data_IF_794428889992
#
_entry.id   IF_794428889992
#
_cell.length_a   1.000
_cell.length_b   1.000
_cell.length_c   1.000
_cell.angle_alpha   90.00
_cell.angle_beta   90.00
_cell.angle_gamma   90.00
#
_symmetry.space_group_name_H-M   'P 1'
#
loop_
_entity.id
_entity.type
_entity.pdbx_description
1 polymer ?
#
# COMPACT_ATOMS: atom_id res chain seq x y z
N UNK A 1 5.33 45.35 -5.48
CA UNK A 1 4.16 44.49 -6.35
C UNK A 1 5.09 43.01 -6.17
N UNK A 2 4.30 42.08 -5.55
CA UNK A 2 4.65 41.16 -5.29
C UNK A 2 4.07 40.25 -6.58
N UNK A 3 4.66 39.69 -7.46
CA UNK A 3 4.66 38.52 -8.70
C UNK A 3 4.81 37.67 -7.75
N UNK A 4 3.07 37.06 -7.66
CA UNK A 4 2.92 35.54 -7.02
C UNK A 4 3.88 34.56 -7.88
N UNK A 5 5.19 33.79 -7.40
CA UNK A 5 5.73 33.07 -8.11
C UNK A 5 4.54 31.78 -9.41
N UNK A 6 5.03 31.89 -10.30
CA UNK A 6 3.89 30.86 -11.26
C UNK A 6 3.86 29.38 -10.21
N UNK A 7 2.38 28.87 -10.07
CA UNK A 7 2.08 28.04 -9.73
C UNK A 7 2.37 26.86 -10.63
N UNK A 8 4.01 26.06 -10.34
CA UNK A 8 4.01 25.49 -11.38
C UNK A 8 3.15 23.81 -11.48
N UNK A 9 2.77 23.94 -12.49
CA UNK A 9 2.25 22.65 -13.36
C UNK A 9 2.70 22.04 -13.66
N UNK A 10 3.63 21.28 -12.66
CA UNK A 10 3.54 20.18 -13.63
C UNK A 10 3.92 19.04 -12.03
N UNK A 11 2.73 17.72 -11.93
CA UNK A 11 3.32 16.46 -11.13
C UNK A 11 4.82 15.61 -11.93
N UNK A 12 5.10 14.51 -10.61
CA UNK A 12 5.96 13.64 -11.39
C UNK A 12 6.04 12.86 -12.65
N UNK A 13 7.09 13.44 -13.27
CA UNK A 13 7.01 13.13 -15.10
C UNK A 13 7.64 11.41 -15.12
N UNK A 14 7.19 10.51 -14.94
CA UNK A 14 8.07 9.07 -15.63
C UNK A 14 8.49 9.26 -17.21
N UNK A 15 9.67 9.29 -17.47
CA UNK A 15 10.26 9.44 -18.31
C UNK A 15 10.76 7.98 -18.88
N UNK A 16 10.50 6.99 -18.27
CA UNK A 16 10.65 5.42 -18.74
C UNK A 16 9.51 4.87 -19.57
N UNK A 17 9.78 4.03 -20.83
CA UNK A 17 8.73 3.73 -22.17
C UNK A 17 8.53 2.44 -21.54
N UNK A 18 8.92 2.08 -19.78
CA UNK A 18 8.23 0.80 -20.16
C UNK A 18 7.11 1.00 -18.75
N UNK A 19 7.35 2.09 -18.66
CA UNK A 19 5.43 2.50 -17.71
C UNK A 19 4.54 2.40 -18.25
N UNK A 20 4.43 3.17 -19.46
CA UNK A 20 2.92 2.43 -20.36
C UNK A 20 2.73 0.58 -20.58
N UNK A 21 3.69 0.23 -20.78
CA UNK A 21 3.21 -1.25 -20.95
C UNK A 21 2.59 -2.22 -19.06
N UNK A 22 3.45 -1.76 -18.00
CA UNK A 22 2.88 -1.92 -17.22
C UNK A 22 1.92 -1.64 -16.74
N UNK A 23 1.72 -0.56 -16.54
CA UNK A 23 -0.28 0.24 -16.74
C UNK A 23 -1.14 -0.33 -16.98
N UNK A 24 -0.93 -0.87 -18.28
CA UNK A 24 -1.44 -1.50 -19.10
C UNK A 24 -1.79 -2.76 -18.74
N UNK A 25 -0.68 -3.81 -17.82
CA UNK A 25 -0.54 -5.24 -17.41
C UNK A 25 -1.22 -4.87 -16.52
N UNK A 26 -0.95 -3.86 -15.93
CA UNK A 26 -1.73 -3.52 -14.22
C UNK A 26 -3.42 -3.52 -14.09
N UNK A 27 -3.73 -2.52 -15.49
CA UNK A 27 -5.18 -2.48 -15.18
C UNK A 27 -6.06 -3.69 -15.57
N UNK A 28 -5.30 -4.04 -16.44
CA UNK A 28 -5.89 -5.78 -17.08
C UNK A 28 -5.83 -6.86 -15.92
N UNK A 29 -5.08 -7.03 -15.21
CA UNK A 29 -4.98 -7.70 -14.17
C UNK A 29 -5.64 -7.31 -12.95
N UNK A 30 -6.04 -5.78 -12.32
CA UNK A 30 -6.91 -5.05 -11.39
C UNK A 30 -8.40 -5.31 -11.90
N UNK A 31 -8.51 -5.55 -13.45
CA UNK A 31 -10.30 -5.27 -13.66
C UNK A 31 -10.24 -6.73 -13.51
N UNK A 32 -9.55 -7.92 -14.22
CA UNK A 32 -9.54 -8.95 -13.90
C UNK A 32 -10.13 -9.57 -12.36
N UNK A 33 -9.45 -9.15 -11.85
CA UNK A 33 -9.44 -9.02 -10.12
C UNK A 33 -11.06 -8.25 -9.50
N UNK A 34 -11.16 -6.88 -9.91
CA UNK A 34 -12.56 -6.72 -9.44
C UNK A 34 -13.46 -7.30 -10.17
N UNK A 35 -13.19 -7.62 -11.14
CA UNK A 35 -14.84 -8.50 -12.12
C UNK A 35 -15.06 -9.85 -11.03
N UNK A 36 -13.88 -10.48 -11.19
CA UNK A 36 -14.09 -11.93 -9.98
C UNK A 36 -14.65 -11.68 -8.78
N UNK A 37 -14.10 -10.35 -8.16
CA UNK A 37 -14.52 -9.99 -6.52
C UNK A 37 -15.78 -9.55 -6.64
N UNK A 38 -16.57 -8.92 -7.70
CA UNK A 38 -17.92 -8.51 -8.00
C UNK A 38 -18.53 -9.94 -8.19
N UNK A 39 -18.46 -10.92 -9.11
CA UNK A 39 -18.83 -11.54 -9.19
C UNK A 39 -19.08 -12.77 -7.77
N UNK A 40 -18.26 -13.00 -6.85
CA UNK A 40 -18.15 -13.47 -5.56
C UNK A 40 -19.08 -12.55 -5.04
N UNK A 41 -19.03 -11.21 -4.60
CA UNK A 41 -19.87 -10.42 -3.56
C UNK A 41 -21.51 -10.44 -4.13
N UNK A 42 -21.71 -10.66 -5.70
CA UNK A 42 -23.25 -10.96 -6.31
C UNK A 42 -23.56 -12.16 -5.86
N UNK A 43 -22.34 -13.31 -6.07
CA UNK A 43 -22.77 -14.71 -5.27
C UNK A 43 -23.51 -14.85 -4.24
N UNK A 44 -22.35 -14.38 -3.08
CA UNK A 44 -22.63 -13.61 -1.42
C UNK A 44 -24.41 -13.18 -1.55
N UNK A 45 -24.68 -12.20 -2.18
CA UNK A 45 -25.73 -11.33 -1.87
C UNK A 45 -26.92 -12.27 -2.76
N UNK A 46 -26.84 -13.40 -4.06
CA UNK A 46 -27.45 -13.90 -4.32
C UNK A 46 -27.99 -15.00 -3.34
N UNK A 47 -26.89 -16.25 -2.28
CA UNK A 47 -26.89 -17.11 -1.52
C UNK A 47 -27.68 -15.93 0.11
N UNK A 48 -27.34 -14.84 0.49
CA UNK A 48 -27.38 -14.58 1.80
C UNK A 48 -29.65 -14.11 1.17
N UNK A 49 -30.01 -13.93 0.20
CA UNK A 49 -31.51 -13.61 -0.42
C UNK A 49 -32.15 -15.16 -0.41
N UNK A 50 -31.57 -15.77 -0.94
CA UNK A 50 -32.08 -17.31 -1.30
C UNK A 50 -32.81 -17.46 0.22
N UNK A 51 -31.58 -17.70 1.09
CA UNK A 51 -31.08 -18.24 2.48
C UNK A 51 -32.35 -17.71 3.03
N UNK A 52 -32.61 -16.27 3.15
CA UNK A 52 -34.00 -15.45 3.99
C UNK A 52 -34.70 -15.35 3.28
N UNK A 53 -35.36 -16.11 1.82
CA UNK A 53 -36.72 -16.58 1.66
C UNK A 53 -37.12 -17.36 1.51
N UNK A 54 -36.46 -18.52 1.62
CA UNK A 54 -37.34 -20.52 2.31
C UNK A 54 -37.14 -20.51 2.92
N UNK A 55 -35.93 -19.97 3.88
CA UNK A 55 -35.59 -20.74 5.36
C UNK A 55 -34.89 -22.53 5.52
N UNK A 56 -34.72 -22.73 4.07
CA UNK A 56 -34.01 -23.96 3.63
C UNK A 56 -33.91 -23.66 2.10
N UNK A 57 -32.91 -23.55 1.65
CA UNK A 57 -32.54 -23.27 -0.33
C UNK A 57 -33.01 -24.87 -0.62
N UNK A 58 -33.93 -24.39 -1.96
CA UNK A 58 -34.55 -25.43 -2.58
C UNK A 58 -33.31 -26.61 -3.20
N UNK A 59 -33.50 -27.83 -2.80
CA UNK A 59 -32.39 -28.85 -3.11
C UNK A 59 -32.11 -28.84 -4.89
N UNK A 60 -30.67 -28.49 -4.05
CA UNK A 60 -30.56 -27.89 -6.22
C UNK A 60 -30.65 -29.42 -7.19
N UNK A 61 -30.66 -28.63 -8.29
CA UNK A 61 -31.27 -29.56 -9.51
C UNK A 61 -29.75 -30.55 -9.75
N UNK A 62 -30.53 -31.96 -9.40
CA UNK A 62 -29.17 -32.98 -9.07
C UNK A 62 -29.10 -33.57 -10.76
N UNK A 63 -27.60 -34.05 -11.05
CA UNK A 63 -28.25 -34.54 -12.55
C UNK A 63 -28.27 -36.37 -11.36
N UNK A 64 -29.30 -36.92 -11.44
CA UNK A 64 -29.55 -38.42 -11.23
C UNK A 64 -29.62 -38.88 -9.85
N UNK A 65 -30.66 -38.95 -9.49
CA UNK A 65 -31.02 -40.52 -8.71
C UNK A 65 -30.09 -41.05 -7.83
N UNK A 66 -29.58 -40.68 -6.61
CA UNK A 66 -28.76 -41.02 -5.73
C UNK A 66 -29.19 -40.74 -3.99
N UNK A 67 -30.74 -40.11 -3.79
CA UNK A 67 -31.27 -40.28 -2.79
C UNK A 67 -32.93 -40.68 -2.38
N UNK A 68 -32.19 -42.03 -3.07
CA UNK A 68 -33.30 -43.13 -2.29
C UNK A 68 -33.81 -43.13 -0.89
N UNK A 69 -32.57 -42.41 -0.20
CA UNK A 69 -32.95 -42.68 0.88
C UNK A 69 -32.96 -41.29 2.10
N UNK A 70 -34.00 -40.49 1.22
CA UNK A 70 -34.51 -39.66 2.04
C UNK A 70 -35.70 -40.19 2.92
N UNK A 71 -35.31 -40.43 4.39
CA UNK A 71 -35.28 -40.94 4.99
C UNK A 71 -36.00 -40.10 5.76
N UNK A 72 -37.86 -40.22 6.07
CA UNK A 72 -38.87 -39.62 6.48
C UNK A 72 -38.53 -38.13 7.61
N UNK A 73 -39.37 -37.46 6.89
CA UNK A 73 -40.32 -36.42 7.27
C UNK A 73 -40.03 -36.29 9.63
N UNK A 74 -39.23 -35.32 9.69
CA UNK A 74 -39.14 -34.74 10.78
C UNK A 74 -39.32 -33.13 10.48
N UNK A 75 -40.41 -32.46 11.68
CA UNK A 75 -40.96 -31.54 11.31
C UNK A 75 -39.74 -30.68 11.86
N UNK A 76 -39.18 -29.46 11.10
CA UNK A 76 -38.39 -28.20 11.26
C UNK A 76 -38.06 -27.70 12.50
N UNK A 77 -37.26 -27.49 13.54
CA UNK A 77 -36.88 -27.22 14.51
C UNK A 77 -37.38 -25.24 14.17
N UNK A 78 -37.84 -24.52 15.61
CA UNK A 78 -38.18 -23.47 15.20
C UNK A 78 -37.22 -22.73 14.74
N UNK A 79 -37.13 -21.40 14.30
CA UNK A 79 -36.26 -20.61 13.89
C UNK A 79 -35.63 -20.64 15.18
N UNK A 80 -34.22 -21.21 15.03
CA UNK A 80 -33.34 -20.67 15.64
C UNK A 80 -32.72 -19.48 16.03
N UNK A 81 -32.81 -18.97 17.06
CA UNK A 81 -32.83 -17.58 17.68
C UNK A 81 -31.73 -16.90 16.52
N UNK A 82 -31.08 -16.09 16.30
CA UNK A 82 -30.10 -15.46 15.53
C UNK A 82 -29.57 -15.32 17.02
N UNK A 83 -28.45 -16.57 17.09
CA UNK A 83 -27.43 -16.33 18.09
C UNK A 83 -26.00 -17.24 17.71
N UNK A 84 -26.86 -18.09 16.39
CA UNK A 84 -25.02 -18.84 16.54
C UNK A 84 -24.22 -18.45 15.43
N UNK A 85 -23.61 -16.94 14.77
CA UNK A 85 -22.95 -16.50 14.36
C UNK A 85 -21.92 -17.68 13.65
N UNK A 86 -21.63 -18.78 13.80
CA UNK A 86 -21.28 -20.07 13.58
C UNK A 86 -22.09 -20.70 12.51
N UNK A 87 -23.58 -20.60 11.93
CA UNK A 87 -24.28 -21.08 11.45
C UNK A 87 -24.50 -20.82 9.69
N UNK A 88 -23.42 -19.38 9.56
CA UNK A 88 -23.60 -18.97 7.94
C UNK A 88 -21.85 -18.79 7.57
N UNK A 89 -20.98 -19.18 8.24
CA UNK A 89 -19.32 -19.52 7.79
C UNK A 89 -19.05 -19.29 6.34
N UNK A 90 -19.70 -20.22 6.26
CA UNK A 90 -19.49 -20.10 4.32
C UNK A 90 -19.28 -18.87 3.78
N UNK A 91 -20.55 -18.22 3.84
CA UNK A 91 -21.07 -17.17 2.99
C UNK A 91 -20.37 -15.95 3.46
N UNK A 92 -20.14 -15.83 5.06
CA UNK A 92 -19.09 -14.38 5.46
C UNK A 92 -18.04 -15.05 5.04
N UNK A 93 -17.01 -16.16 4.44
CA UNK A 93 -15.59 -16.66 4.11
C UNK A 93 -16.08 -15.84 2.60
N UNK A 94 -16.86 -16.23 1.78
CA UNK A 94 -17.20 -15.96 0.63
C UNK A 94 -17.19 -14.41 0.28
N UNK A 95 -17.64 -13.77 1.08
CA UNK A 95 -17.97 -12.32 1.29
C UNK A 95 -16.83 -11.74 1.39
N UNK A 96 -16.35 -12.00 2.71
CA UNK A 96 -14.94 -11.26 3.24
C UNK A 96 -13.75 -11.38 1.98
N UNK A 97 -13.59 -12.59 1.33
CA UNK A 97 -13.06 -13.20 0.07
C UNK A 97 -12.99 -12.04 -1.01
N UNK A 98 -14.43 -11.54 -1.43
CA UNK A 98 -14.94 -11.02 -2.15
C UNK A 98 -14.07 -9.55 -1.98
N UNK A 99 -14.75 -8.90 -0.89
CA UNK A 99 -14.44 -7.58 -0.55
C UNK A 99 -13.04 -7.44 -0.12
N UNK A 100 -12.41 -8.22 0.17
CA UNK A 100 -10.46 -8.32 0.20
C UNK A 100 -10.05 -7.81 -1.09
N UNK A 101 -10.52 -8.79 -2.34
CA UNK A 101 -9.94 -8.73 -3.25
C UNK A 101 -10.27 -7.20 -4.02
N UNK A 102 -11.90 -6.98 -4.27
CA UNK A 102 -11.96 -5.54 -4.74
C UNK A 102 -11.49 -4.62 -3.85
N UNK A 103 -11.01 -4.40 -2.81
CA UNK A 103 -9.82 -3.73 -1.78
C UNK A 103 -8.85 -3.59 -2.56
N UNK A 104 -7.81 -4.88 -3.21
CA UNK A 104 -7.11 -4.76 -4.07
C UNK A 104 -7.01 -4.39 -5.15
N UNK A 105 -7.73 -4.72 -5.84
CA UNK A 105 -8.43 -4.36 -7.28
C UNK A 105 -8.82 -2.72 -7.52
N UNK A 106 -9.76 -2.38 -6.21
CA UNK A 106 -9.39 -0.30 -6.17
C UNK A 106 -8.29 0.29 -6.06
N UNK A 107 -7.51 -0.17 -5.50
CA UNK A 107 -6.10 0.63 -4.53
C UNK A 107 -5.61 0.41 -5.91
N UNK A 108 -5.42 -1.09 -6.63
CA UNK A 108 -4.31 -1.15 -7.79
C UNK A 108 -4.85 -0.12 -9.17
N UNK A 109 -6.27 -0.15 -9.41
CA UNK A 109 -6.53 1.61 -10.56
C UNK A 109 -6.69 2.45 -9.76
N UNK A 110 -6.42 2.68 -8.75
CA UNK A 110 -6.29 3.84 -8.20
C UNK A 110 -4.77 4.52 -8.43
N UNK A 111 -3.68 3.43 -8.11
CA UNK A 111 -2.24 3.92 -7.57
C UNK A 111 -1.55 3.22 -9.24
N UNK A 112 -2.39 3.41 -10.20
CA UNK A 112 -1.57 3.73 -11.81
C UNK A 112 -1.51 5.02 -11.80
N UNK A 113 -1.80 6.13 -11.45
CA UNK A 113 -1.80 7.06 -11.41
C UNK A 113 -0.25 7.65 -10.63
N UNK A 114 0.47 8.63 -11.17
CA UNK A 114 1.84 9.18 -10.65
C UNK A 114 1.71 9.79 -9.35
N UNK A 115 0.68 10.12 -9.02
CA UNK A 115 0.05 11.32 -8.22
C UNK A 115 -0.13 10.70 -6.71
N UNK A 116 -0.46 9.36 -7.10
CA UNK A 116 -1.12 8.19 -5.88
C UNK A 116 0.15 7.67 -5.82
N UNK A 117 1.04 7.32 -5.57
CA UNK A 117 2.30 6.79 -5.41
C UNK A 117 2.04 5.61 -4.05
N UNK A 118 1.19 6.51 -2.69
CA UNK A 118 1.24 5.63 -2.19
C UNK A 118 -0.07 4.33 -1.63
N UNK A 119 -0.96 4.85 -2.56
CA UNK A 119 -2.12 3.77 -2.71
C UNK A 119 -1.41 2.70 -4.02
N UNK A 120 -0.39 3.24 -4.37
CA UNK A 120 0.40 1.79 -5.12
C UNK A 120 0.90 1.08 -4.20
N UNK A 121 1.72 2.00 -3.22
CA UNK A 121 2.18 1.14 -2.18
C UNK A 121 1.38 0.31 -1.20
N UNK A 122 0.12 0.55 -0.99
CA UNK A 122 -0.66 -0.07 -0.38
C UNK A 122 -1.59 -1.42 -1.19
N UNK A 123 -1.27 -1.13 -2.23
CA UNK A 123 -1.68 -2.08 -3.14
C UNK A 123 -0.60 -3.17 -3.28
N UNK A 124 0.27 -3.14 -3.02
CA UNK A 124 1.67 -3.83 -3.22
C UNK A 124 1.50 -4.37 -1.54
N UNK A 125 1.29 -4.12 -0.45
CA UNK A 125 1.16 -4.97 0.92
C UNK A 125 0.18 -5.54 0.89
N UNK A 126 -0.96 -4.92 -0.10
CA UNK A 126 -2.45 -6.62 0.33
C UNK A 126 -2.20 -7.33 -0.46
N UNK A 127 -1.83 -7.20 -1.89
CA UNK A 127 -1.49 -8.13 -3.04
C UNK A 127 -0.10 -9.23 -2.34
N UNK A 128 0.63 -8.07 -1.22
CA UNK A 128 1.58 -9.44 -0.76
C UNK A 128 1.07 -10.49 -0.08
N UNK A 129 0.31 -10.02 1.46
CA UNK A 129 -1.04 -10.57 2.13
C UNK A 129 -1.63 -11.74 1.30
N UNK A 130 -2.16 -11.38 0.02
CA UNK A 130 -2.79 -12.15 -0.68
C UNK A 130 -2.42 -13.68 -0.86
N UNK A 131 -1.02 -13.00 -1.55
CA UNK A 131 -0.21 -14.24 -1.75
C UNK A 131 0.27 -15.11 -0.77
N UNK A 132 0.81 -14.56 0.47
CA UNK A 132 0.85 -15.04 1.91
C UNK A 132 -0.06 -16.12 1.93
N UNK A 133 -1.75 -15.10 2.17
CA UNK A 133 -2.65 -16.12 2.43
C UNK A 133 -3.13 -17.39 1.46
N UNK A 134 -2.97 -16.90 0.53
CA UNK A 134 -3.29 -18.62 -0.33
C UNK A 134 -1.89 -19.36 -0.70
N UNK A 135 -1.15 -19.22 -0.49
CA UNK A 135 0.17 -20.15 0.10
C UNK A 135 0.27 -20.73 1.53
N UNK A 136 -0.39 -20.56 2.00
CA UNK A 136 -0.71 -20.55 4.14
C UNK A 136 -1.82 -21.76 3.59
N UNK A 137 -2.70 -21.41 3.13
CA UNK A 137 -4.32 -22.03 2.62
C UNK A 137 -3.67 -23.56 1.27
N UNK A 138 -2.74 -23.01 0.64
CA UNK A 138 -2.14 -24.53 -0.57
C UNK A 138 -1.35 -25.27 0.85
N UNK A 139 -0.57 -24.90 1.66
CA UNK A 139 -0.15 -25.88 2.57
C UNK A 139 -0.25 -26.76 3.13
N UNK A 140 -1.95 -25.84 3.87
CA UNK A 140 -3.10 -26.60 4.77
C UNK A 140 -3.30 -27.66 3.99
N UNK A 141 -3.92 -27.38 2.42
CA UNK A 141 -4.71 -28.43 1.76
C UNK A 141 -4.26 -29.28 1.31
N UNK A 142 -3.06 -29.11 1.06
CA UNK A 142 -1.66 -30.09 0.39
C UNK A 142 -1.52 -31.06 1.71
N UNK A 143 -0.76 -30.59 3.01
CA UNK A 143 -0.53 -31.65 4.14
C UNK A 143 -1.63 -31.73 4.77
N UNK A 144 -1.25 -33.64 4.77
CA UNK A 144 -2.44 -34.36 5.17
C UNK A 144 -4.14 -33.89 6.21
N UNK A 145 -4.94 -34.93 5.70
CA UNK A 145 -6.45 -34.44 5.91
C UNK A 145 -7.16 -34.38 7.05
N UNK A 146 -6.59 -33.74 8.58
CA UNK A 146 -7.32 -33.95 9.87
C UNK A 146 -7.91 -32.35 9.72
N UNK A 147 -7.56 -31.31 8.65
CA UNK A 147 -8.58 -30.29 8.06
C UNK A 147 -10.19 -30.29 7.95
N UNK A 148 -10.49 -31.25 7.43
CA UNK A 148 -11.87 -31.51 6.68
C UNK A 148 -12.50 -31.96 8.22
N UNK A 149 -12.22 -32.56 8.84
CA UNK A 149 -13.31 -33.43 9.82
C UNK A 149 -13.31 -32.32 11.02
N UNK A 150 -12.63 -30.83 10.69
CA UNK A 150 -12.79 -29.72 11.81
C UNK A 150 -13.92 -28.80 11.34
N UNK A 151 -13.92 -29.48 9.97
CA UNK A 151 -14.80 -27.83 9.51
C UNK A 151 -16.02 -28.09 9.93
N UNK A 152 -17.01 -27.30 10.82
CA UNK A 152 -18.54 -27.01 10.82
C UNK A 152 -19.11 -27.33 9.68
N UNK A 153 -20.41 -27.97 10.02
CA UNK A 153 -21.69 -28.41 9.15
C UNK A 153 -21.80 -26.77 8.75
N UNK A 154 -22.28 -27.15 7.33
CA UNK A 154 -22.48 -25.93 6.45
C UNK A 154 -23.59 -25.87 6.30
N UNK A 155 -24.58 -24.79 7.24
CA UNK A 155 -26.12 -24.68 6.96
C UNK A 155 -26.40 -23.97 5.40
N UNK A 156 -26.26 -23.47 4.69
CA UNK A 156 -25.98 -22.85 3.51
C UNK A 156 -26.12 -24.11 2.83
N UNK A 157 -25.94 -25.69 3.08
CA UNK A 157 -25.68 -26.65 1.59
C UNK A 157 -24.92 -26.46 0.93
N UNK A 158 -23.93 -25.57 0.20
CA UNK A 158 -22.86 -24.75 -0.63
C UNK A 158 -21.86 -25.82 -0.62
N UNK A 159 -21.50 -25.68 0.59
CA UNK A 159 -19.82 -26.33 1.06
C UNK A 159 -19.93 -27.68 0.93
N UNK A 160 -21.25 -28.45 0.36
CA UNK A 160 -20.92 -30.28 0.29
C UNK A 160 -20.82 -30.38 -1.59
N UNK A 161 -21.16 -29.04 -1.93
CA UNK A 161 -20.84 -29.07 -3.33
C UNK A 161 -19.96 -28.95 -3.97
N UNK A 162 -19.26 -27.69 -3.04
CA UNK A 162 -17.91 -27.20 -3.42
C UNK A 162 -16.50 -28.17 -3.47
N UNK A 163 -17.07 -28.84 -2.40
CA UNK A 163 -16.13 -30.02 -1.37
C UNK A 163 -16.06 -31.24 -2.94
N UNK A 164 -17.46 -31.19 -3.21
CA UNK A 164 -17.39 -32.88 -4.22
C UNK A 164 -16.61 -32.23 -5.97
N UNK A 165 -17.05 -31.02 -6.15
CA UNK A 165 -16.25 -30.61 -7.17
C UNK A 165 -14.64 -30.27 -7.06
N UNK A 166 -13.88 -30.03 -5.82
CA UNK A 166 -13.01 -29.92 -5.74
C UNK A 166 -12.16 -31.55 -5.90
N UNK A 167 -12.95 -32.66 -5.27
CA UNK A 167 -12.90 -34.07 -4.96
C UNK A 167 -12.88 -34.68 -6.53
N UNK A 168 -13.25 -34.25 -7.39
CA UNK A 168 -13.70 -34.79 -8.75
C UNK A 168 -12.46 -33.80 -9.72
N UNK A 169 -12.56 -32.77 -9.21
CA UNK A 169 -11.38 -32.04 -10.25
C UNK A 169 -10.05 -31.44 -9.43
N UNK A 170 -9.59 -32.13 -9.09
CA UNK A 170 -8.29 -31.57 -7.83
C UNK A 170 -7.13 -31.29 -8.86
N UNK A 171 -7.10 -31.75 -9.87
CA UNK A 171 -6.02 -31.67 -10.94
C UNK A 171 -6.02 -30.35 -11.45
N UNK A 172 -7.65 -29.84 -11.81
CA UNK A 172 -7.68 -28.83 -12.41
C UNK A 172 -7.64 -27.94 -11.34
N UNK A 173 -8.25 -27.79 -10.30
CA UNK A 173 -8.43 -26.92 -8.91
C UNK A 173 -6.53 -26.60 -8.66
N UNK A 174 -5.92 -27.77 -8.69
CA UNK A 174 -4.50 -27.11 -7.99
C UNK A 174 -3.71 -26.61 -9.28
N UNK A 175 -4.00 -26.79 -10.46
CA UNK A 175 -3.30 -26.29 -11.55
C UNK A 175 -3.75 -24.45 -11.76
N UNK A 176 -5.31 -24.24 -11.25
CA UNK A 176 -5.94 -22.82 -10.90
C UNK A 176 -5.23 -22.23 -9.91
N UNK A 177 -5.01 -22.90 -9.00
CA UNK A 177 -4.49 -22.11 -7.99
C UNK A 177 -2.81 -21.64 -7.82
N UNK A 178 -2.03 -22.93 -9.02
CA UNK A 178 -0.69 -22.40 -9.01
C UNK A 178 -0.56 -21.46 -10.39
N UNK A 179 -1.92 -21.17 -11.33
CA UNK A 179 -1.71 -19.83 -11.95
C UNK A 179 -2.06 -18.90 -11.23
N UNK A 180 -2.84 -18.85 -10.34
CA UNK A 180 -3.24 -17.65 -9.66
C UNK A 180 -2.65 -17.28 -8.96
N UNK A 181 -1.26 -17.84 -8.25
CA UNK A 181 -0.14 -17.55 -7.65
C UNK A 181 0.69 -16.99 -8.58
N UNK A 182 0.79 -17.42 -9.83
CA UNK A 182 1.80 -17.23 -11.14
C UNK A 182 1.68 -15.81 -11.41
N UNK A 183 -0.40 -15.36 -11.62
CA UNK A 183 -0.34 -14.43 -12.00
C UNK A 183 -0.45 -12.98 -10.83
N UNK A 184 -0.62 -13.38 -9.87
CA UNK A 184 -0.32 -12.32 -8.52
C UNK A 184 1.21 -11.96 -8.44
N UNK A 185 2.35 -12.96 -8.59
CA UNK A 185 3.67 -12.52 -8.25
C UNK A 185 3.55 -11.67 -9.71
N UNK A 186 3.33 -11.74 -10.83
CA UNK A 186 3.40 -11.36 -12.30
C UNK A 186 3.06 -9.64 -11.92
N UNK A 187 2.17 -9.53 -11.46
CA UNK A 187 1.11 -8.40 -10.69
C UNK A 187 1.86 -7.43 -9.87
N UNK A 188 2.25 -8.52 -8.96
CA UNK A 188 3.41 -7.79 -8.07
C UNK A 188 4.43 -7.57 -8.07
N UNK A 189 5.29 -7.71 -9.26
CA UNK A 189 6.41 -7.79 -9.99
C UNK A 189 6.32 -6.35 -11.08
N UNK A 190 5.45 -5.89 -11.28
CA UNK A 190 4.84 -5.25 -12.68
C UNK A 190 4.30 -4.03 -11.28
N UNK A 191 3.87 -3.77 -10.37
CA UNK A 191 3.55 -3.16 -9.17
C UNK A 191 4.25 -2.90 -8.59
N UNK A 192 5.35 -3.51 -8.59
CA UNK A 192 6.98 -2.60 -7.91
C UNK A 192 8.07 -2.07 -8.61
N UNK A 193 8.22 -2.51 -9.61
CA UNK A 193 8.60 -2.13 -10.72
C UNK A 193 7.99 -0.69 -11.05
N UNK A 194 7.04 -0.57 -11.16
CA UNK A 194 6.15 0.75 -11.52
C UNK A 194 6.21 1.48 -10.35
N UNK A 195 5.98 1.06 -8.98
CA UNK A 195 6.60 2.03 -7.93
C UNK A 195 8.15 2.46 -7.74
N UNK A 196 8.42 1.55 -8.11
CA UNK A 196 10.50 2.07 -8.22
C UNK A 196 10.36 3.23 -9.05
N UNK A 197 9.87 2.87 -10.47
CA UNK A 197 10.04 3.78 -11.53
C UNK A 197 8.89 5.05 -11.14
N UNK A 198 8.34 5.03 -9.86
CA UNK A 198 7.25 6.31 -9.67
C UNK A 198 8.14 7.05 -8.44
N UNK A 199 8.61 6.33 -7.49
CA UNK A 199 9.97 6.91 -6.52
C UNK A 199 10.97 7.69 -7.62
N UNK A 200 11.54 7.05 -8.31
CA UNK A 200 12.87 8.15 -8.73
C UNK A 200 11.99 9.05 -9.61
N UNK A 201 11.41 8.93 -10.37
CA UNK A 201 10.36 9.96 -11.03
C UNK A 201 10.32 11.05 -9.36
N UNK A 202 9.51 10.90 -8.71
CA UNK A 202 9.55 11.96 -7.40
C UNK A 202 10.56 12.23 -6.89
N UNK A 203 11.95 11.91 -6.46
CA UNK A 203 13.11 12.60 -6.39
C UNK A 203 13.55 13.35 -7.56
N UNK A 204 13.38 13.01 -8.21
CA UNK A 204 13.85 13.95 -9.56
C UNK A 204 13.37 15.14 -8.92
N UNK A 205 11.93 14.90 -9.53
CA UNK A 205 10.43 16.55 -9.03
C UNK A 205 11.23 17.36 -8.03
N UNK A 206 11.41 16.44 -6.70
CA UNK A 206 11.92 17.03 -5.35
C UNK A 206 13.19 18.08 -5.82
N UNK A 207 14.22 17.11 -6.05
CA UNK A 207 15.76 17.74 -6.55
C UNK A 207 15.87 18.88 -7.26
N UNK A 208 14.25 19.03 -8.89
CA UNK A 208 14.24 20.46 -9.14
C UNK A 208 13.25 21.34 -8.75
N UNK A 209 13.02 21.23 -7.50
CA UNK A 209 11.81 21.81 -7.04
C UNK A 209 13.35 22.89 -5.77
N UNK A 210 14.05 21.97 -5.08
CA UNK A 210 14.88 22.61 -4.24
C UNK A 210 15.84 23.44 -5.08
N UNK A 211 16.56 22.97 -6.13
CA UNK A 211 17.77 23.49 -7.11
C UNK A 211 16.77 24.79 -7.62
N UNK A 212 15.69 25.18 -7.46
CA UNK A 212 15.23 26.28 -8.06
C UNK A 212 14.76 27.13 -7.37
N UNK A 213 14.14 26.34 -6.46
CA UNK A 213 14.36 27.51 -4.70
C UNK A 213 15.41 27.83 -4.51
N UNK A 214 16.52 27.11 -4.52
CA UNK A 214 17.50 27.61 -4.33
C UNK A 214 18.68 28.43 -5.27
N UNK A 215 18.23 28.37 -6.51
CA UNK A 215 18.17 29.49 -7.46
C UNK A 215 17.65 30.86 -7.34
N UNK A 216 16.64 30.76 -7.27
CA UNK A 216 15.86 31.88 -6.66
C UNK A 216 16.20 32.81 -5.39
N UNK A 217 16.31 31.97 -4.74
CA UNK A 217 17.03 32.42 -3.37
C UNK A 217 18.23 33.13 -3.83
N UNK A 218 19.56 32.51 -4.32
CA UNK A 218 20.57 33.12 -4.65
C UNK A 218 20.47 34.34 -5.87
N UNK A 219 19.15 34.23 -6.79
CA UNK A 219 19.60 35.48 -7.16
C UNK A 219 18.91 36.57 -6.88
N UNK A 220 17.90 36.32 -5.81
CA UNK A 220 17.03 37.40 -4.64
C UNK A 220 18.44 38.07 -3.86
N UNK A 221 19.29 37.21 -3.60
CA UNK A 221 20.75 37.68 -2.67
C UNK A 221 21.71 38.61 -3.54
N UNK A 222 21.72 38.09 -4.89
CA UNK A 222 22.88 39.24 -5.94
C UNK A 222 21.80 40.31 -6.19
N UNK A 223 20.88 40.45 -6.40
CA UNK A 223 19.75 41.62 -6.60
C UNK A 223 20.22 42.58 -5.76
N UNK A 224 19.70 41.59 -4.12
CA UNK A 224 19.21 42.73 -3.20
C UNK A 224 21.31 43.14 -2.79
N UNK A 225 22.11 42.15 -3.21
CA UNK A 225 23.75 42.61 -2.90
C UNK A 225 23.87 43.82 -3.69
N UNK A 226 23.68 44.17 -5.06
CA UNK A 226 23.54 44.88 -5.96
C UNK A 226 22.90 46.16 -5.87
N UNK A 227 21.48 45.51 -5.41
CA UNK A 227 20.89 47.31 -4.82
C UNK A 227 21.71 47.48 -3.74
N UNK A 228 22.14 47.18 -3.00
CA UNK A 228 22.51 47.46 -1.46
C UNK A 228 24.03 48.28 -1.73
N UNK A 229 24.89 47.39 -2.60
CA UNK A 229 26.30 47.54 -2.98
C UNK A 229 27.13 48.85 -2.87
N UNK A 230 26.37 50.17 -2.82
CA UNK A 230 26.99 51.08 -2.65
C UNK A 230 25.95 51.97 -1.32
N UNK A 231 24.88 51.50 -1.17
CA UNK A 231 24.38 52.48 -0.13
C UNK A 231 24.67 51.13 1.42
N UNK A 232 25.37 52.32 2.17
CA UNK A 232 25.51 52.39 3.56
C UNK A 232 24.26 51.86 4.63
N UNK A 233 24.28 51.22 5.38
CA UNK A 233 22.96 50.63 6.29
C UNK A 233 21.85 51.37 6.26
N UNK A 234 20.72 50.98 5.30
CA UNK A 234 20.01 51.51 4.46
C UNK A 234 18.84 51.69 6.38
N UNK A 235 18.63 53.15 6.72
CA UNK A 235 17.58 53.49 7.67
C UNK A 235 16.67 52.23 7.84
N UNK A 236 15.87 51.34 6.93
CA UNK A 236 15.05 50.23 7.12
C UNK A 236 16.12 48.61 7.44
N UNK A 237 17.19 48.89 7.05
CA UNK A 237 17.76 47.59 7.56
C UNK A 237 18.52 47.83 9.19
N UNK A 238 18.19 49.12 9.66
CA UNK A 238 18.71 48.98 10.81
C UNK A 238 17.54 49.05 11.76
N UNK A 239 16.30 49.48 10.90
CA UNK A 239 15.14 49.32 11.76
C UNK A 239 14.76 47.47 12.13
N UNK A 240 14.84 46.89 10.93
CA UNK A 240 14.77 45.50 10.72
C UNK A 240 15.75 44.69 11.69
N UNK A 241 17.04 45.28 11.44
CA UNK A 241 17.93 44.39 12.59
C UNK A 241 17.99 45.06 14.00
N UNK A 242 17.43 45.42 14.46
CA UNK A 242 16.76 46.61 15.80
C UNK A 242 15.66 45.59 16.20
N UNK A 243 14.68 45.77 15.59
CA UNK A 243 13.56 44.59 15.52
C UNK A 243 13.57 43.10 15.99
N UNK A 244 14.26 42.86 15.37
CA UNK A 244 14.68 41.56 15.15
C UNK A 244 16.25 40.89 16.67
N UNK A 245 16.48 42.03 16.97
CA UNK A 245 17.70 41.70 17.91
C UNK A 245 19.08 41.59 16.92
N UNK A 246 18.93 41.40 15.28
CA UNK A 246 20.13 40.88 14.56
C UNK A 246 21.08 42.23 14.58
N UNK A 247 21.38 42.37 15.43
CA UNK A 247 22.62 43.73 15.87
C UNK A 247 24.06 42.88 16.09
N UNK A 248 25.31 43.44 15.05
CA UNK A 248 26.05 42.90 14.67
C UNK A 248 27.05 42.08 15.39
N UNK A 249 27.05 42.81 16.70
CA UNK A 249 27.82 42.44 18.11
C UNK A 249 27.57 41.32 19.04
N UNK A 250 26.41 40.70 18.52
CA UNK A 250 26.19 39.63 19.51
C UNK A 250 26.20 38.23 18.89
N UNK A 251 25.74 38.56 17.43
CA UNK A 251 25.95 37.38 16.92
C UNK A 251 27.06 37.01 16.19
N UNK A 252 27.92 38.49 15.92
CA UNK A 252 29.35 37.84 15.37
C UNK A 252 30.27 37.26 16.97
N UNK A 253 30.30 37.69 17.90
CA UNK A 253 30.41 37.16 19.30
C UNK A 253 30.22 35.25 19.31
N UNK A 254 29.21 35.14 19.05
CA UNK A 254 28.42 33.95 18.92
C UNK A 254 28.91 33.26 17.96
N UNK A 255 29.26 33.56 16.74
CA UNK A 255 29.35 32.85 15.75
C UNK A 255 30.79 32.77 15.79
N UNK A 256 31.70 33.75 16.26
CA UNK A 256 33.23 33.50 16.29
C UNK A 256 33.51 32.40 18.01
N UNK A 257 32.79 32.83 18.69
CA UNK A 257 32.81 31.47 19.91
C UNK A 257 32.46 29.95 18.75
N UNK A 258 31.24 29.94 18.76
CA UNK A 258 31.06 28.64 17.80
C UNK A 258 31.94 28.37 17.14
N UNK A 259 33.10 29.42 16.45
CA UNK A 259 34.08 28.53 15.13
C UNK A 259 34.66 28.60 15.99
N UNK A 260 35.44 29.06 17.36
CA UNK A 260 36.46 29.02 18.15
C UNK A 260 35.97 27.15 18.79
N UNK A 261 34.83 27.31 19.31
CA UNK A 261 34.48 25.86 19.69
C UNK A 261 34.42 24.34 18.56
N UNK A 262 34.52 24.94 17.26
CA UNK A 262 34.97 23.81 16.51
C UNK A 262 36.10 23.82 16.49
N UNK A 263 36.83 24.87 16.07
CA UNK A 263 38.52 24.77 16.15
C UNK A 263 38.89 23.79 17.11
N UNK A 264 38.80 24.10 18.57
CA UNK A 264 39.09 23.33 19.19
C UNK A 264 38.89 21.92 19.09
N UNK A 265 37.34 21.40 19.29
CA UNK A 265 37.49 20.09 18.55
C UNK A 265 37.49 19.33 17.95
N UNK A 266 38.06 20.02 16.55
CA UNK A 266 39.20 19.73 15.39
C UNK A 266 40.60 19.10 16.29
N UNK A 267 41.48 20.25 16.84
CA UNK A 267 42.65 19.79 17.78
C UNK A 267 42.75 19.00 18.56
N UNK A 268 41.36 19.21 19.48
CA UNK A 268 41.56 17.70 19.96
C UNK A 268 41.12 16.12 19.56
N UNK A 269 40.41 16.11 18.71
CA UNK A 269 39.99 15.12 18.01
C UNK A 269 41.51 14.49 17.14
N UNK A 270 41.91 15.39 16.52
CA UNK A 270 43.69 15.22 16.35
C UNK A 270 44.61 15.21 17.16
N UNK A 271 44.66 15.39 18.04
CA UNK A 271 44.91 14.60 19.19
C UNK A 271 45.23 13.75 20.12
N UNK A 272 43.77 12.90 19.88
CA UNK A 272 43.35 12.11 19.87
C UNK A 272 44.00 10.98 19.15
N UNK A 273 44.28 11.30 18.09
CA UNK A 273 44.85 10.28 17.04
C UNK A 273 45.85 10.38 16.64
N UNK A 274 46.81 11.08 17.73
CA UNK A 274 48.17 11.29 17.10
C UNK A 274 48.74 10.72 18.48
N UNK A 275 48.80 10.04 19.47
CA UNK A 275 49.11 9.24 20.46
C UNK A 275 50.29 9.83 21.07
N UNK A 276 50.38 10.78 21.30
CA UNK A 276 50.86 11.73 22.05
C UNK A 276 50.85 11.57 23.75
N UNK A 277 51.62 11.21 24.91
CA UNK A 277 51.23 11.03 26.18
C UNK A 277 51.35 12.38 26.94
N UNK A 278 50.41 12.70 27.58
CA UNK A 278 50.27 13.70 28.37
C UNK A 278 51.66 14.44 29.27
N UNK A 279 52.29 14.52 29.08
CA UNK A 279 53.44 15.20 29.79
C UNK A 279 52.79 16.22 31.42
N UNK A 280 52.49 15.97 32.13
CA UNK A 280 52.59 16.29 33.29
C UNK A 280 53.38 16.90 33.89
N UNK A 281 53.35 18.04 33.81
CA UNK A 281 54.08 19.44 34.78
C UNK A 281 54.06 19.20 36.43
N UNK A 282 55.08 19.53 37.01
CA UNK A 282 55.67 19.21 38.38
C UNK A 282 54.55 19.75 39.42
#
# INVERSE_FOLDING_TARGET
MYTPLPAREGGPVTRNPLAAPLRGTLRVFNAALAVVSLSLLASTLYMYIVYHRTGLLPPAPTPSETFKHLKLMEPAPPPASIDDGNTLWFLWLVGSFGAIFLAVASSGMVGLQPENRQRLFMHIILLTGLILTEVAVLIVLFTDDPWREKIPEDLTGFWPLVENFIDKNTRVVKLAALAAIGAQLAGLGASCWLHSMYQSAYEDWIDGVEAEETRVQQELGRAAEQAYAGSGPSSWQSRIRGKYGLNSKEWEATALAAAAVQQEGLVDEGRRRSGLPEIGTP
#
